data_IF_432126525568
#
_entry.id   IF_432126525568
#
_cell.length_a   1.000
_cell.length_b   1.000
_cell.length_c   1.000
_cell.angle_alpha   90.00
_cell.angle_beta   90.00
_cell.angle_gamma   90.00
#
_symmetry.space_group_name_H-M   'P 1'
#
loop_
_entity.id
_entity.type
_entity.pdbx_description
1 polymer ?
#
# COMPACT_ATOMS: atom_id res chain seq x y z
N UNK A 1 0.39 16.67 11.57
CA UNK A 1 -0.30 17.55 10.46
C UNK A 1 0.53 18.55 11.10
N UNK A 2 0.93 19.33 12.82
CA UNK A 2 2.56 20.28 13.04
C UNK A 2 3.75 20.30 12.03
N UNK A 3 3.94 19.35 11.09
CA UNK A 3 5.59 19.44 10.26
C UNK A 3 4.52 20.29 9.12
N UNK A 4 3.79 20.33 8.83
CA UNK A 4 3.11 19.84 7.19
C UNK A 4 1.65 20.66 7.47
N UNK A 5 1.15 21.52 7.89
CA UNK A 5 0.10 22.27 8.38
C UNK A 5 -1.13 22.47 6.81
N UNK A 6 -0.38 22.71 5.53
CA UNK A 6 -1.06 22.99 4.04
C UNK A 6 0.01 22.38 3.62
N UNK A 7 -0.26 22.17 1.89
CA UNK A 7 -0.36 21.60 0.96
C UNK A 7 0.99 22.68 0.30
N UNK A 8 1.32 23.88 0.83
CA UNK A 8 2.61 25.12 0.65
C UNK A 8 3.51 24.30 1.40
N UNK A 9 3.25 24.37 2.87
CA UNK A 9 4.56 23.77 3.10
C UNK A 9 5.09 22.41 3.18
N UNK A 10 3.94 21.64 2.67
CA UNK A 10 4.41 20.07 2.00
C UNK A 10 4.92 20.19 0.60
N UNK A 11 4.57 21.07 0.27
CA UNK A 11 5.29 20.73 -1.21
C UNK A 11 6.81 21.90 -1.18
N UNK A 12 6.96 22.68 -0.67
CA UNK A 12 8.03 23.26 -0.53
C UNK A 12 9.12 22.77 0.28
N UNK A 13 9.06 21.39 1.45
CA UNK A 13 9.77 20.46 1.72
C UNK A 13 10.53 19.67 1.23
N UNK A 14 11.78 19.47 2.14
CA UNK A 14 13.01 18.05 1.29
C UNK A 14 12.17 17.38 1.36
N UNK A 15 12.30 16.55 0.48
CA UNK A 15 11.50 15.12 0.39
C UNK A 15 12.31 14.02 1.63
N UNK A 16 13.31 14.48 2.13
CA UNK A 16 13.98 13.97 3.07
C UNK A 16 12.88 13.88 4.77
N UNK A 17 12.44 15.25 4.86
CA UNK A 17 11.64 15.53 5.67
C UNK A 17 10.16 14.68 5.55
N UNK A 18 9.86 14.72 4.54
CA UNK A 18 8.74 13.81 4.66
C UNK A 18 8.65 12.50 4.83
N UNK A 19 9.86 11.77 4.25
CA UNK A 19 10.14 10.81 4.38
C UNK A 19 10.55 10.72 5.73
N UNK A 20 10.98 11.13 6.91
CA UNK A 20 11.62 10.92 8.04
C UNK A 20 9.44 11.44 8.86
N UNK A 21 8.86 12.51 9.00
CA UNK A 21 7.43 12.48 9.12
C UNK A 21 6.89 10.82 8.71
N UNK A 22 6.96 10.39 7.90
CA UNK A 22 6.29 9.12 7.50
C UNK A 22 6.99 7.46 8.02
N UNK A 23 7.98 7.93 8.84
CA UNK A 23 8.86 6.64 9.18
C UNK A 23 7.78 5.66 10.19
N UNK A 24 7.81 4.53 10.06
CA UNK A 24 7.12 3.47 10.90
C UNK A 24 5.82 3.56 9.89
N UNK A 25 5.39 3.96 8.62
CA UNK A 25 4.17 3.84 8.51
C UNK A 25 4.09 2.79 7.48
N UNK A 26 5.68 2.59 6.79
CA UNK A 26 5.56 1.10 5.90
C UNK A 26 5.11 2.19 4.69
N UNK A 27 5.36 1.71 3.28
CA UNK A 27 4.67 1.58 2.04
C UNK A 27 5.57 3.13 1.65
N UNK A 28 6.72 3.81 1.58
CA UNK A 28 7.14 4.78 1.58
C UNK A 28 6.88 5.38 0.03
N UNK A 29 6.50 4.67 -0.37
CA UNK A 29 6.27 5.39 -2.22
C UNK A 29 4.67 6.08 -1.66
N UNK A 30 3.98 5.84 -0.86
CA UNK A 30 2.88 6.91 -0.65
C UNK A 30 3.51 7.99 0.04
N UNK A 31 4.14 8.28 0.56
CA UNK A 31 5.00 9.72 1.14
C UNK A 31 5.40 10.21 -0.21
N UNK A 32 6.48 9.36 -1.03
CA UNK A 32 6.88 10.34 -2.05
C UNK A 32 6.13 10.71 -3.25
N UNK A 33 4.42 9.61 -3.63
CA UNK A 33 3.91 10.20 -3.96
C UNK A 33 3.22 11.77 -3.73
N UNK A 34 2.64 11.84 -2.18
CA UNK A 34 2.25 12.88 -2.05
C UNK A 34 2.74 14.25 -1.90
N UNK A 35 4.20 13.83 -1.47
CA UNK A 35 4.95 14.86 -1.53
C UNK A 35 5.38 15.33 -3.21
N UNK A 36 5.21 14.47 -4.33
CA UNK A 36 5.06 14.95 -6.12
C UNK A 36 3.67 15.50 -6.21
N UNK A 37 2.67 15.06 -5.61
CA UNK A 37 1.32 15.56 -5.67
C UNK A 37 1.20 16.81 -5.49
N UNK A 38 1.59 16.86 -4.15
CA UNK A 38 1.84 18.48 -3.61
C UNK A 38 1.86 19.55 -4.19
N UNK A 39 3.36 18.96 -5.16
CA UNK A 39 3.99 19.49 -6.01
C UNK A 39 3.25 20.17 -7.26
N UNK A 40 2.87 19.23 -7.78
CA UNK A 40 2.12 18.90 -8.66
C UNK A 40 0.89 20.38 -9.02
N UNK A 41 -0.34 20.06 -7.73
CA UNK A 41 -0.59 21.34 -7.59
C UNK A 41 -0.51 22.54 -7.01
N UNK A 42 0.58 22.66 -6.09
CA UNK A 42 1.01 23.90 -6.23
C UNK A 42 1.50 24.50 -7.75
N UNK A 43 2.35 23.98 -8.57
CA UNK A 43 3.04 24.42 -9.78
C UNK A 43 1.75 24.39 -11.02
N UNK A 44 1.26 23.35 -11.09
CA UNK A 44 0.05 23.23 -12.55
C UNK A 44 -1.12 23.84 -11.89
N UNK A 45 -1.87 23.61 -10.75
CA UNK A 45 -2.99 23.94 -10.48
C UNK A 45 -3.33 24.74 -9.60
N UNK A 46 -2.23 25.90 -9.36
CA UNK A 46 -2.83 27.26 -8.43
C UNK A 46 -3.02 26.91 -7.18
N UNK A 47 -2.50 25.82 -6.45
CA UNK A 47 -2.58 25.34 -5.08
C UNK A 47 -3.84 24.65 -5.14
N UNK A 48 -5.21 24.66 -6.32
CA UNK A 48 -6.35 23.83 -5.81
C UNK A 48 -6.69 22.76 -6.15
N UNK A 49 -7.36 22.07 -5.13
CA UNK A 49 -7.02 20.82 -5.12
C UNK A 49 -8.18 19.99 -5.86
N UNK A 50 -8.16 19.18 -6.77
CA UNK A 50 -9.12 18.96 -7.81
C UNK A 50 -10.06 17.70 -6.63
N UNK A 51 -11.55 18.63 -7.18
CA UNK A 51 -12.33 17.50 -6.47
C UNK A 51 -13.31 16.51 -7.12
N UNK A 52 -13.46 16.55 -8.18
CA UNK A 52 -13.78 15.36 -9.46
C UNK A 52 -12.79 14.29 -9.32
N UNK A 53 -13.59 12.41 -9.51
CA UNK A 53 -12.79 11.56 -9.78
C UNK A 53 -11.92 11.31 -10.83
N UNK A 54 -12.49 12.29 -11.55
CA UNK A 54 -11.70 12.15 -13.02
C UNK A 54 -10.33 13.22 -13.26
N UNK A 55 -10.52 14.38 -12.68
CA UNK A 55 -9.41 14.97 -12.36
C UNK A 55 -8.37 14.56 -11.35
N UNK A 56 -8.79 13.71 -9.68
CA UNK A 56 -7.70 13.09 -9.06
C UNK A 56 -7.68 11.59 -10.00
N UNK A 57 -7.74 11.26 -10.49
CA UNK A 57 -6.86 9.80 -11.01
C UNK A 57 -5.42 10.58 -11.80
N UNK A 58 -6.05 11.54 -12.38
CA UNK A 58 -4.61 11.92 -13.44
C UNK A 58 -3.26 12.58 -12.24
N UNK A 59 -4.02 12.89 -11.05
CA UNK A 59 -2.42 12.70 -9.99
C UNK A 59 -1.95 11.75 -9.77
N UNK A 60 -0.27 12.35 -9.72
CA UNK A 60 1.01 10.71 -9.47
C UNK A 60 -0.08 10.14 -8.29
N UNK A 61 0.26 8.47 -8.11
CA UNK A 61 0.12 8.24 -6.95
C UNK A 61 -1.18 8.37 -6.53
N UNK A 62 -2.43 8.77 -7.09
CA UNK A 62 -3.77 8.60 -7.18
C UNK A 62 -4.49 7.33 -7.84
N UNK A 63 -4.60 6.40 -7.85
CA UNK A 63 -5.68 5.43 -8.18
C UNK A 63 -6.84 5.41 -8.09
N UNK A 64 -7.72 4.57 -8.77
CA UNK A 64 -8.79 4.22 -8.77
C UNK A 64 -9.69 4.16 -7.29
N UNK A 65 -9.28 3.75 -6.53
CA UNK A 65 -9.30 3.63 -4.77
C UNK A 65 -9.38 4.60 -4.57
N UNK A 66 -8.13 5.44 -4.76
CA UNK A 66 -7.61 7.00 -3.97
C UNK A 66 -8.84 7.61 -4.64
N UNK A 67 -8.89 7.84 -5.62
CA UNK A 67 -10.08 8.80 -6.49
C UNK A 67 -11.17 8.76 -6.03
N UNK A 68 -12.18 7.60 -6.11
CA UNK A 68 -12.86 7.59 -5.48
C UNK A 68 -13.11 7.42 -4.04
N UNK A 69 -12.25 7.43 -3.07
CA UNK A 69 -12.62 8.12 -2.13
C UNK A 69 -12.92 9.22 -1.59
N UNK A 70 -11.92 10.01 -2.02
CA UNK A 70 -11.42 11.58 -1.90
C UNK A 70 -12.87 11.97 -2.50
N UNK A 71 -12.94 11.31 -3.66
CA UNK A 71 -14.08 12.36 -4.62
C UNK A 71 -15.55 12.15 -3.73
N UNK A 72 -16.00 11.19 -3.21
CA UNK A 72 -16.85 10.81 -2.53
C UNK A 72 -17.15 11.19 -1.00
N UNK A 73 -15.79 11.19 -0.25
CA UNK A 73 -15.82 11.36 1.23
C UNK A 73 -15.85 12.92 1.23
N UNK A 74 -14.82 13.88 0.28
CA UNK A 74 -14.74 14.82 0.50
C UNK A 74 -15.56 16.25 -0.20
N UNK A 75 -15.92 15.47 -1.53
CA UNK A 75 -17.08 16.15 -2.47
C UNK A 75 -18.31 15.86 -2.72
N UNK A 76 -18.48 14.73 -2.30
CA UNK A 76 -19.99 14.03 -2.47
C UNK A 76 -20.44 13.42 -3.16
N UNK A 77 -19.27 12.67 -4.58
CA UNK A 77 -19.31 12.53 -5.76
C UNK A 77 -19.86 10.74 -5.49
N UNK A 78 -20.26 10.59 -6.07
CA UNK A 78 -21.09 9.46 -6.16
C UNK A 78 -20.47 8.33 -6.67
N UNK A 79 -19.05 8.11 -6.68
CA UNK A 79 -18.23 7.16 -7.06
C UNK A 79 -17.64 6.22 -5.78
N UNK A 80 -18.17 4.73 -6.33
CA UNK A 80 -17.88 3.74 -5.08
C UNK A 80 -16.76 2.93 -5.20
N UNK A 81 -16.17 3.08 -4.09
CA UNK A 81 -14.86 2.30 -3.12
C UNK A 81 -14.62 0.70 -3.63
N UNK A 82 -13.56 0.37 -4.24
CA UNK A 82 -14.13 -1.18 -4.29
C UNK A 82 -12.83 -1.33 -3.59
N UNK A 83 -12.13 -1.67 -2.43
CA UNK A 83 -10.96 -1.74 -1.70
C UNK A 83 -11.16 -3.60 -1.57
N UNK A 84 -10.06 -4.29 -1.09
CA UNK A 84 -9.92 -5.66 -0.88
C UNK A 84 -11.06 -6.16 -0.04
N UNK A 85 -11.70 -5.67 0.86
CA UNK A 85 -12.81 -5.87 1.85
C UNK A 85 -14.29 -5.64 0.96
N UNK A 86 -14.31 -4.55 0.92
CA UNK A 86 -15.45 -4.16 -0.36
C UNK A 86 -15.88 -5.18 -1.47
N UNK A 87 -14.36 -5.60 -1.63
CA UNK A 87 -14.53 -7.13 -2.83
C UNK A 87 -15.15 -8.10 -2.30
N UNK A 88 -14.77 -8.55 -1.37
CA UNK A 88 -15.05 -9.87 -0.52
C UNK A 88 -16.13 -9.53 -0.52
N UNK A 89 -16.30 -8.73 0.63
CA UNK A 89 -18.12 -8.60 0.56
C UNK A 89 -19.32 -8.77 -0.43
N UNK A 90 -18.29 -7.86 -1.29
CA UNK A 90 -19.51 -8.04 -2.63
C UNK A 90 -19.56 -9.24 -3.34
N UNK A 91 -18.63 -9.70 -3.24
CA UNK A 91 -18.86 -11.30 -4.14
C UNK A 91 -19.34 -12.31 -3.34
N UNK A 92 -18.98 -11.99 -1.94
CA UNK A 92 -20.11 -13.31 -1.43
C UNK A 92 -21.63 -12.98 -1.68
N UNK A 93 -21.71 -12.01 -0.64
CA UNK A 93 -23.14 -11.15 -1.02
C UNK A 93 -23.79 -11.96 -2.13
N UNK A 94 -23.30 -11.34 -3.16
CA UNK A 94 -23.81 -11.33 -5.13
C UNK A 94 -23.62 -12.93 -5.40
N UNK A 95 -22.76 -13.99 -4.52
CA UNK A 95 -22.32 -15.25 -4.99
C UNK A 95 -21.40 -15.03 -6.46
N UNK A 96 -20.79 -14.48 -6.36
CA UNK A 96 -20.02 -13.80 -7.55
C UNK A 96 -18.53 -15.02 -7.64
N UNK A 97 -18.29 -16.30 -8.43
CA UNK A 97 -17.62 -17.20 -8.92
C UNK A 97 -16.64 -16.88 -9.31
N UNK A 98 -16.52 -16.06 -10.15
CA UNK A 98 -15.51 -15.21 -11.02
C UNK A 98 -14.69 -15.26 -10.16
N UNK A 99 -13.36 -15.24 -10.91
CA UNK A 99 -11.40 -15.07 -10.49
C UNK A 99 -11.63 -13.32 -9.91
N UNK A 100 -11.31 -12.87 -8.76
CA UNK A 100 -11.54 -11.14 -8.09
C UNK A 100 -10.25 -10.89 -9.31
N UNK A 101 -9.41 -11.52 -9.57
CA UNK A 101 -8.34 -11.15 -10.32
C UNK A 101 -8.30 -10.37 -12.10
N UNK A 102 -9.61 -10.98 -12.56
CA UNK A 102 -9.97 -10.64 -13.52
C UNK A 102 -10.78 -9.53 -13.56
N UNK A 103 -9.83 -8.78 -14.80
CA UNK A 103 -10.57 -6.83 -15.02
C UNK A 103 -12.25 -7.13 -15.02
N UNK A 104 -12.95 -8.26 -15.36
CA UNK A 104 -14.39 -8.62 -16.18
C UNK A 104 -14.87 -8.16 -14.66
N UNK A 105 -14.46 -8.93 -13.94
CA UNK A 105 -15.00 -9.43 -12.39
C UNK A 105 -15.00 -8.20 -11.45
N UNK A 106 -13.88 -7.60 -11.48
CA UNK A 106 -13.91 -6.15 -11.21
C UNK A 106 -14.59 -5.18 -11.62
N UNK A 107 -15.28 -4.76 -13.02
CA UNK A 107 -15.79 -4.04 -13.12
C UNK A 107 -17.41 -4.34 -12.46
N UNK A 108 -17.59 -6.05 -12.95
CA UNK A 108 -18.56 -6.04 -12.22
C UNK A 108 -18.89 -5.70 -10.92
N UNK A 109 -18.30 -5.84 -10.03
CA UNK A 109 -18.32 -5.39 -8.83
C UNK A 109 -18.39 -4.03 -8.53
N UNK A 110 -17.56 -3.36 -9.27
CA UNK A 110 -17.50 -1.44 -9.65
C UNK A 110 -19.29 -1.41 -10.00
N UNK A 111 -19.33 -2.15 -11.04
CA UNK A 111 -21.09 -1.79 -11.38
C UNK A 111 -22.36 -2.17 -9.92
N UNK A 112 -21.68 -3.05 -9.38
CA UNK A 112 -22.59 -3.20 -8.00
C UNK A 112 -22.88 -2.07 -7.33
N UNK A 113 -21.10 -1.98 -7.34
CA UNK A 113 -21.27 -0.35 -6.25
C UNK A 113 -22.07 0.65 -6.67
N UNK A 114 -22.05 0.98 -8.12
CA UNK A 114 -22.28 2.23 -8.38
C UNK A 114 -24.05 2.58 -8.73
N UNK A 115 -24.56 0.55 -8.37
CA UNK A 115 -26.40 0.97 -8.16
C UNK A 115 -26.22 0.96 -6.74
N UNK A 116 -25.67 0.69 -5.88
CA UNK A 116 -25.62 0.83 -4.46
C UNK A 116 -25.53 2.21 -3.82
N UNK A 117 -25.02 2.62 -4.31
CA UNK A 117 -24.76 4.09 -4.05
C UNK A 117 -25.52 5.34 -4.65
N UNK A 118 -25.56 4.47 -5.62
CA UNK A 118 -26.80 5.72 -6.25
C UNK A 118 -28.44 5.87 -5.53
N UNK A 119 -28.14 4.91 -4.39
CA UNK A 119 -29.77 4.80 -3.83
C UNK A 119 -29.69 5.39 -2.27
N UNK A 120 -28.34 6.04 -2.03
CA UNK A 120 -27.96 6.96 -0.47
C UNK A 120 -27.83 8.58 -1.66
N UNK A 121 -28.19 8.95 -0.08
CA UNK A 121 -28.02 10.44 -0.18
C UNK A 121 -26.27 10.98 0.06
N UNK A 122 -25.42 9.85 1.05
CA UNK A 122 -24.32 10.41 1.74
C UNK A 122 -23.07 9.50 0.87
N UNK A 123 -22.72 9.52 -0.08
CA UNK A 123 -22.04 8.78 -0.74
C UNK A 123 -20.10 8.73 0.09
N UNK A 124 -20.01 9.68 0.73
CA UNK A 124 -18.91 9.29 1.79
C UNK A 124 -19.12 8.26 2.88
N UNK A 125 -20.08 8.38 3.43
CA UNK A 125 -20.56 7.67 4.29
C UNK A 125 -20.74 6.10 4.32
N UNK A 126 -21.69 5.87 3.12
CA UNK A 126 -22.24 4.87 2.33
C UNK A 126 -20.65 4.20 2.53
N UNK A 127 -19.58 4.15 1.48
CA UNK A 127 -18.47 3.86 1.27
C UNK A 127 -17.89 3.58 2.10
N UNK A 128 -17.41 4.42 2.96
CA UNK A 128 -17.33 3.96 4.78
C UNK A 128 -17.63 2.94 5.38
N UNK A 129 -19.09 3.20 5.48
CA UNK A 129 -19.65 2.09 6.13
C UNK A 129 -19.43 0.57 5.12
N UNK A 130 -19.17 0.49 3.75
CA UNK A 130 -18.76 -0.60 3.38
C UNK A 130 -17.61 -1.52 3.33
N UNK A 131 -16.40 -0.32 3.57
CA UNK A 131 -15.34 -0.30 4.02
C UNK A 131 -15.20 -1.37 5.31
N UNK A 132 -15.81 -0.41 6.24
CA UNK A 132 -16.26 -1.03 7.52
C UNK A 132 -16.24 -2.54 7.91
N UNK A 133 -17.95 -2.56 7.22
CA UNK A 133 -18.31 -3.85 7.30
C UNK A 133 -17.63 -5.15 6.78
N UNK A 134 -17.04 -4.67 5.13
CA UNK A 134 -16.32 -5.78 4.36
C UNK A 134 -14.80 -6.13 5.50
N UNK A 135 -14.48 -4.90 6.62
CA UNK A 135 -13.30 -5.31 7.54
C UNK A 135 -13.36 -5.81 8.76
N UNK A 136 -14.45 -5.16 9.67
CA UNK A 136 -15.45 -6.21 10.68
C UNK A 136 -16.05 -6.79 10.78
N UNK A 137 -17.06 -6.88 9.91
CA UNK A 137 -17.94 -8.13 9.78
C UNK A 137 -17.60 -8.92 8.75
N UNK A 138 -17.70 -8.76 7.84
CA UNK A 138 -17.44 -9.70 6.07
C UNK A 138 -16.18 -10.13 6.11
N UNK A 139 -15.05 -10.38 7.32
CA UNK A 139 -13.53 -10.61 7.54
C UNK A 139 -13.58 -11.70 6.62
N UNK A 140 -12.09 -12.09 6.67
CA UNK A 140 -11.56 -13.32 5.60
C UNK A 140 -12.26 -14.73 6.58
N UNK A 141 -12.51 -15.06 7.80
CA UNK A 141 -13.28 -15.66 8.20
C UNK A 141 -14.76 -15.33 9.20
N UNK A 142 -15.64 -14.83 8.63
CA UNK A 142 -16.63 -14.42 9.25
C UNK A 142 -17.32 -15.13 9.81
N UNK A 143 -18.21 -14.52 11.35
CA UNK A 143 -19.25 -14.53 11.83
C UNK A 143 -20.69 -14.64 11.27
N UNK A 144 -20.82 -15.41 9.97
CA UNK A 144 -22.18 -15.50 9.59
C UNK A 144 -23.54 -15.72 10.00
N UNK A 145 -23.79 -16.27 11.21
CA UNK A 145 -24.79 -16.29 12.40
C UNK A 145 -25.35 -15.35 12.66
N UNK A 146 -24.54 -14.31 13.16
CA UNK A 146 -24.74 -12.97 13.68
C UNK A 146 -24.92 -11.96 12.88
N UNK A 147 -24.43 -12.14 11.55
CA UNK A 147 -24.48 -11.25 10.34
C UNK A 147 -25.83 -10.66 9.71
N UNK A 148 -26.01 -9.48 10.07
CA UNK A 148 -27.09 -8.42 9.64
C UNK A 148 -27.61 -8.99 8.61
N UNK A 149 -27.03 -9.03 7.65
CA UNK A 149 -27.17 -10.05 5.95
C UNK A 149 -27.09 -10.88 5.73
N UNK A 150 -27.33 -11.59 6.59
CA UNK A 150 -26.50 -13.26 6.48
C UNK A 150 -28.21 -13.91 5.69
N UNK A 151 -29.43 -13.74 5.83
CA UNK A 151 -30.58 -13.66 4.71
C UNK A 151 -30.94 -13.58 3.91
N UNK A 152 -30.30 -12.78 3.26
CA UNK A 152 -29.83 -12.63 1.90
C UNK A 152 -28.24 -12.49 1.20
N UNK A 153 -27.44 -13.32 1.77
CA UNK A 153 -26.55 -13.69 1.46
C UNK A 153 -26.60 -14.52 0.67
N UNK A 154 -26.18 -14.49 -0.37
CA UNK A 154 -25.77 -16.00 -1.36
C UNK A 154 -24.48 -16.60 -1.00
N UNK A 155 -23.51 -16.30 -0.80
CA UNK A 155 -22.71 -17.14 -0.56
C UNK A 155 -23.00 -18.16 1.16
N UNK A 156 -23.68 -17.30 1.88
CA UNK A 156 -24.02 -17.77 2.98
C UNK A 156 -25.05 -19.03 2.91
N UNK A 157 -25.90 -18.91 2.15
CA UNK A 157 -27.27 -19.72 1.73
C UNK A 157 -26.46 -20.71 1.29
N UNK A 158 -25.52 -20.51 0.11
CA UNK A 158 -24.91 -21.66 -0.31
C UNK A 158 -23.83 -22.26 0.25
N UNK A 159 -23.56 -22.20 1.31
CA UNK A 159 -22.35 -22.71 1.88
C UNK A 159 -20.83 -22.59 1.87
N UNK A 160 -20.41 -21.43 0.62
CA UNK A 160 -19.33 -21.27 -0.18
C UNK A 160 -19.25 -19.81 0.39
N UNK A 161 -18.62 -19.64 1.89
CA UNK A 161 -18.25 -18.18 2.26
C UNK A 161 -16.71 -18.22 2.26
N UNK A 162 -16.20 -19.39 2.55
CA UNK A 162 -14.65 -19.73 2.91
C UNK A 162 -14.31 -19.58 1.14
N UNK A 163 -15.26 -20.51 -0.11
CA UNK A 163 -14.20 -20.13 -1.50
C UNK A 163 -14.87 -18.58 -1.79
N UNK A 164 -15.06 -18.10 -1.86
CA UNK A 164 -15.22 -16.69 -1.92
C UNK A 164 -14.17 -15.56 -1.32
N UNK A 165 -13.42 -14.22 -1.87
CA UNK A 165 -13.62 -14.27 -2.74
C UNK A 165 -12.52 -15.11 -3.43
N UNK A 166 -12.71 -15.75 -4.88
CA UNK A 166 -11.94 -16.46 -5.70
C UNK A 166 -10.98 -16.17 -6.23
N UNK A 167 -9.69 -16.61 -6.42
CA UNK A 167 -8.72 -15.96 -6.92
C UNK A 167 -7.92 -16.89 -7.78
N UNK A 168 -7.29 -17.13 -9.16
CA UNK A 168 -6.57 -17.51 -9.90
C UNK A 168 -5.44 -17.76 -9.37
N UNK A 169 -4.40 -16.53 -8.81
CA UNK A 169 -3.17 -16.27 -8.98
C UNK A 169 -2.88 -16.44 -7.55
N UNK A 170 -2.05 -17.67 -6.75
CA UNK A 170 -1.11 -17.43 -5.92
C UNK A 170 0.36 -16.85 -6.32
N UNK A 171 0.67 -15.76 -5.71
CA UNK A 171 1.50 -15.10 -6.39
C UNK A 171 2.92 -15.73 -5.57
N UNK A 172 4.41 -16.33 -6.36
CA UNK A 172 5.10 -17.13 -5.72
C UNK A 172 5.84 -16.11 -4.90
N UNK A 173 5.86 -16.43 -3.69
CA UNK A 173 6.67 -15.26 -2.87
C UNK A 173 8.08 -15.55 -3.20
N UNK A 174 8.49 -14.93 -3.43
CA UNK A 174 10.30 -14.50 -3.87
C UNK A 174 11.32 -14.57 -2.48
N UNK A 175 11.88 -15.39 -2.06
CA UNK A 175 12.49 -15.11 -0.73
C UNK A 175 14.18 -14.17 -1.44
N UNK A 176 14.56 -13.25 -0.61
CA UNK A 176 15.25 -12.63 -0.59
C UNK A 176 15.93 -12.22 0.78
N UNK A 177 17.36 -12.10 0.73
CA UNK A 177 18.16 -12.15 1.80
C UNK A 177 18.79 -11.14 1.82
N UNK A 178 18.67 -9.80 2.70
CA UNK A 178 19.39 -8.76 2.83
C UNK A 178 20.37 -8.86 3.89
N UNK A 179 21.79 -8.84 3.24
CA UNK A 179 23.07 -8.83 4.39
C UNK A 179 23.41 -7.42 4.64
N UNK A 180 23.36 -6.45 5.83
CA UNK A 180 23.87 -5.48 6.47
C UNK A 180 24.84 -5.18 6.56
N UNK A 181 25.73 -4.65 6.52
CA UNK A 181 26.89 -5.02 6.78
C UNK A 181 27.28 -3.30 7.75
N UNK A 182 27.47 -3.30 8.79
CA UNK A 182 27.33 -2.24 10.13
C UNK A 182 28.93 -2.11 9.58
N UNK A 183 29.69 -1.31 9.81
CA UNK A 183 31.03 -1.11 9.51
C UNK A 183 31.18 0.41 10.59
N UNK A 184 32.27 -0.11 11.94
CA UNK A 184 32.48 1.39 12.71
C UNK A 184 33.71 1.38 12.84
N UNK A 185 34.04 2.99 12.70
CA UNK A 185 35.38 2.86 12.91
C UNK A 185 36.12 3.60 14.06
N UNK A 186 37.03 3.62 14.23
CA UNK A 186 37.80 3.73 15.96
C UNK A 186 37.09 4.95 16.79
N UNK A 187 36.32 6.23 16.25
CA UNK A 187 35.40 6.87 16.53
C UNK A 187 34.25 6.76 16.61
N UNK A 188 34.16 5.59 16.47
CA UNK A 188 32.36 4.80 16.28
C UNK A 188 31.28 5.90 15.29
N UNK A 189 32.01 5.87 14.23
CA UNK A 189 31.28 6.37 13.43
C UNK A 189 30.70 5.27 12.35
N UNK A 190 29.93 5.07 11.13
CA UNK A 190 29.39 4.49 10.42
C UNK A 190 29.21 4.55 9.54
N UNK A 191 29.07 3.91 8.39
CA UNK A 191 28.69 4.03 7.20
C UNK A 191 27.05 4.30 6.56
N UNK A 192 26.45 4.89 6.41
CA UNK A 192 25.14 4.83 5.64
C UNK A 192 25.24 5.50 3.73
N UNK A 193 24.49 4.66 3.39
CA UNK A 193 24.26 4.73 1.70
C UNK A 193 22.70 4.87 1.53
N UNK A 194 22.38 6.26 1.17
CA UNK A 194 21.06 6.02 0.13
C UNK A 194 20.66 5.04 -0.76
N UNK A 195 19.60 4.22 -0.23
CA UNK A 195 19.14 2.67 -0.98
C UNK A 195 18.29 3.52 -2.54
N UNK A 196 19.21 3.26 -3.66
CA UNK A 196 18.75 3.94 -5.07
C UNK A 196 17.84 2.87 -5.71
N UNK A 197 17.93 1.42 -5.48
CA UNK A 197 17.21 0.49 -6.34
C UNK A 197 15.93 0.58 -5.98
N UNK A 198 14.84 1.23 -7.23
CA UNK A 198 13.38 1.73 -7.60
C UNK A 198 12.56 -0.16 -6.91
N UNK A 199 13.15 -0.39 -5.40
CA UNK A 199 12.46 -1.21 -5.17
C UNK A 199 11.70 -0.94 -3.61
N UNK A 200 11.72 -2.21 -2.75
CA UNK A 200 11.10 -1.66 -0.89
C UNK A 200 12.41 -1.03 -0.53
N UNK A 201 11.80 0.13 0.23
CA UNK A 201 12.63 1.10 1.07
C UNK A 201 13.27 2.10 0.16
N UNK A 202 13.03 1.85 -0.86
CA UNK A 202 13.22 2.81 -2.05
C UNK A 202 13.76 4.51 -1.36
N UNK A 203 14.86 5.30 -1.78
CA UNK A 203 15.02 6.66 -1.36
C UNK A 203 15.18 6.67 0.12
N UNK A 204 15.24 5.33 1.00
CA UNK A 204 15.26 5.45 2.65
C UNK A 204 17.20 4.93 2.74
N UNK A 205 17.49 5.73 3.82
CA UNK A 205 19.09 5.20 4.31
C UNK A 205 19.03 4.20 4.56
N UNK A 206 20.51 3.26 4.33
CA UNK A 206 20.19 2.06 5.34
C UNK A 206 21.95 1.51 5.24
N UNK A 207 22.33 0.59 6.28
CA UNK A 207 23.75 0.22 5.98
C UNK A 207 24.57 -0.39 4.40
N UNK A 208 25.01 -0.53 4.20
CA UNK A 208 25.71 -1.33 3.14
C UNK A 208 25.36 -2.46 2.87
N UNK A 209 24.70 -2.40 1.66
CA UNK A 209 23.90 -3.99 1.57
C UNK A 209 24.32 -5.30 0.29
N UNK A 210 24.29 -6.17 0.85
CA UNK A 210 24.75 -7.22 -0.21
C UNK A 210 23.36 -8.47 -0.36
N UNK A 211 22.77 -8.10 -1.37
CA UNK A 211 21.37 -8.59 -1.46
C UNK A 211 21.93 -10.34 -2.29
N UNK A 212 21.25 -11.19 -1.43
CA UNK A 212 21.69 -12.50 -1.92
C UNK A 212 20.20 -13.57 -1.94
N UNK A 213 20.44 -14.60 -2.83
CA UNK A 213 19.20 -15.21 -3.04
C UNK A 213 19.52 -16.60 -2.42
N UNK A 214 20.41 -16.67 -1.28
CA UNK A 214 20.57 -17.78 0.09
C UNK A 214 20.38 -17.18 1.18
N UNK A 215 20.58 -17.79 2.18
CA UNK A 215 20.78 -17.39 3.43
C UNK A 215 22.56 -17.23 3.76
N UNK A 216 23.31 -16.48 4.14
CA UNK A 216 24.70 -16.26 4.31
C UNK A 216 24.99 -16.58 5.63
N UNK A 217 25.44 -17.81 6.17
CA UNK A 217 25.83 -17.68 7.28
C UNK A 217 27.48 -16.89 7.49
N UNK A 218 28.43 -16.93 6.85
CA UNK A 218 29.23 -16.33 6.63
C UNK A 218 29.64 -15.72 5.97
N UNK A 219 29.57 -14.32 5.76
CA UNK A 219 30.04 -13.67 4.84
C UNK A 219 31.34 -13.08 4.17
N UNK A 220 32.35 -13.55 4.64
CA UNK A 220 33.73 -14.14 4.37
C UNK A 220 33.95 -15.36 2.84
N UNK A 221 32.48 -16.03 2.94
CA UNK A 221 32.51 -16.63 1.63
C UNK A 221 32.13 -15.83 0.44
N UNK A 222 31.40 -14.47 0.50
CA UNK A 222 30.71 -13.95 -0.69
C UNK A 222 31.61 -13.29 -1.71
N UNK A 223 32.22 -13.23 -2.23
CA UNK A 223 33.04 -13.18 -3.42
C UNK A 223 33.31 -11.50 -3.69
N UNK A 224 32.14 -10.91 -3.61
CA UNK A 224 32.12 -9.39 -4.19
C UNK A 224 32.04 -8.58 -2.56
N UNK A 225 32.68 -9.30 -1.67
CA UNK A 225 32.26 -8.90 -0.52
C UNK A 225 34.22 -8.49 0.34
N UNK A 226 35.10 -9.61 -0.65
CA UNK A 226 36.36 -9.75 0.02
C UNK A 226 37.33 -8.24 -0.80
N UNK A 227 36.72 -7.43 -2.07
CA UNK A 227 37.00 -6.49 -2.40
C UNK A 227 36.97 -5.25 -1.65
N UNK A 228 36.15 -5.56 -0.23
CA UNK A 228 36.06 -4.11 0.66
C UNK A 228 36.63 -4.00 1.19
N UNK A 229 37.18 -5.26 2.02
CA UNK A 229 37.56 -5.05 3.41
C UNK A 229 39.43 -5.01 3.31
N UNK A 230 39.94 -4.94 2.25
CA UNK A 230 41.59 -5.31 2.30
C UNK A 230 42.77 -4.03 2.57
N UNK A 231 42.04 -3.19 3.40
CA UNK A 231 42.79 -2.22 3.92
C UNK A 231 42.78 -1.27 5.40
N UNK A 232 41.70 -1.73 6.36
CA UNK A 232 41.56 -1.21 7.88
C UNK A 232 40.55 -1.82 8.61
N UNK A 233 41.28 -2.03 10.27
CA UNK A 233 40.52 -2.73 11.55
C UNK A 233 39.28 -1.96 11.44
N UNK A 234 38.57 -3.07 10.73
CA UNK A 234 37.21 -2.56 10.70
C UNK A 234 36.25 -3.79 11.64
N UNK A 235 35.70 -3.23 12.47
CA UNK A 235 34.99 -4.60 13.16
C UNK A 235 33.21 -4.39 12.23
N UNK A 236 32.84 -5.62 11.98
CA UNK A 236 32.04 -6.09 10.98
C UNK A 236 31.06 -6.80 11.77
N UNK A 237 29.82 -6.02 12.10
CA UNK A 237 28.40 -6.97 12.15
C UNK A 237 27.68 -7.14 11.27
N UNK A 238 27.02 -8.32 11.12
CA UNK A 238 26.37 -8.46 9.71
C UNK A 238 24.87 -8.95 10.50
N UNK A 239 24.08 -8.49 10.11
CA UNK A 239 22.53 -8.74 10.33
C UNK A 239 21.50 -9.19 8.85
N UNK A 240 21.55 -10.22 9.31
CA UNK A 240 20.59 -11.14 8.15
C UNK A 240 19.16 -10.82 8.15
N UNK A 241 18.70 -10.09 8.03
CA UNK A 241 17.00 -10.19 7.04
C UNK A 241 16.64 -10.79 6.06
N UNK A 242 15.66 -11.64 6.22
CA UNK A 242 14.70 -12.55 5.15
C UNK A 242 13.38 -11.47 4.68
N UNK A 243 13.17 -11.10 3.96
CA UNK A 243 11.98 -10.44 3.07
C UNK A 243 11.52 -11.44 2.12
N UNK A 244 10.17 -11.40 2.60
CA UNK A 244 8.92 -12.63 1.91
C UNK A 244 8.04 -11.38 1.17
#
# INVERSE_FOLDING_TARGET
MERFPNIEKLSTSKESHVLKAWQGLGYYNRAINLHKTSKEIINNLDGEFPSTYTDLIKLKGIGDYTASAISSICFDEFNPVVDGNVMRFLTRYNGIKEPIDSKKTQNKVKEIGKRLIDKTNSPGDFNQAMMEFGALICTPFPDCDSCILSSKCTAYKKNIVEKLPFKLKKKKVKERFFNYIVLVDPKNKTLIEKRIKKDIWFKLNQFPLVETNFKVNNIRKVSSFNKFINSQKILIKINTFSVS
#
